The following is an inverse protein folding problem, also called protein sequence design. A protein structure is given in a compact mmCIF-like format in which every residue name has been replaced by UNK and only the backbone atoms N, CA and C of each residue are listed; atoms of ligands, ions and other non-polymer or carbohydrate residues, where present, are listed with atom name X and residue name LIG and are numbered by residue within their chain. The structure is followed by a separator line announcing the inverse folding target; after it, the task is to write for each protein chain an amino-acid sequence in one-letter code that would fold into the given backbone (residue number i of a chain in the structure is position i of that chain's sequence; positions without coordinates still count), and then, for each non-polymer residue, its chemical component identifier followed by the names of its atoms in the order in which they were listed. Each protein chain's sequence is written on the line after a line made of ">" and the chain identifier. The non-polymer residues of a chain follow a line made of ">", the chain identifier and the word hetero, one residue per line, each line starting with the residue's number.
data_IF_239572805077
#
_entry.id   IF_239572805077
#
_cell.length_a   1.000
_cell.length_b   1.000
_cell.length_c   1.000
_cell.angle_alpha   90.00
_cell.angle_beta   90.00
_cell.angle_gamma   90.00
#
_symmetry.space_group_name_H-M   'P 1'
#
loop_
_entity.id
_entity.type
_entity.pdbx_description
1 polymer ?
#
# COMPACT_ATOMS: atom_id res chain seq x y z
N UNK A 1 -21.30 -64.77 14.60
CA UNK A 1 -22.15 -63.47 14.49
C UNK A 1 -21.27 -62.54 14.01
N UNK A 2 -21.39 -62.01 12.59
CA UNK A 2 -21.15 -61.17 11.50
C UNK A 2 -21.66 -59.88 11.63
N UNK A 3 -20.95 -58.56 12.28
CA UNK A 3 -21.07 -57.38 12.29
C UNK A 3 -20.89 -56.48 11.04
N UNK A 4 -22.15 -56.57 10.32
CA UNK A 4 -22.24 -55.53 8.93
C UNK A 4 -22.06 -53.96 9.34
N UNK A 5 -21.01 -53.27 8.74
CA UNK A 5 -20.95 -51.72 9.00
C UNK A 5 -21.92 -51.77 7.18
N UNK A 6 -22.48 -50.68 8.07
CA UNK A 6 -22.91 -49.65 6.64
C UNK A 6 -22.13 -48.40 7.17
N UNK A 7 -22.20 -48.25 5.96
CA UNK A 7 -20.75 -47.22 5.20
C UNK A 7 -22.29 -46.58 4.31
N UNK A 8 -22.52 -45.46 5.01
CA UNK A 8 -23.11 -44.24 4.61
C UNK A 8 -22.14 -43.41 3.44
N UNK A 9 -22.68 -44.02 1.92
CA UNK A 9 -22.36 -43.45 0.44
C UNK A 9 -22.52 -41.81 0.89
N UNK A 10 -21.43 -40.64 0.47
CA UNK A 10 -21.73 -39.67 0.54
C UNK A 10 -21.99 -39.58 -0.89
N UNK A 11 -23.29 -39.00 -1.17
CA UNK A 11 -23.97 -38.44 -2.20
C UNK A 11 -23.43 -37.26 -2.84
N UNK A 12 -22.74 -37.87 -4.07
CA UNK A 12 -22.37 -37.18 -5.38
C UNK A 12 -23.57 -36.22 -6.09
N UNK A 13 -23.48 -34.94 -5.66
CA UNK A 13 -24.70 -33.82 -6.04
C UNK A 13 -23.88 -33.90 -7.32
N UNK A 14 -24.71 -33.92 -8.27
CA UNK A 14 -23.80 -34.08 -9.92
C UNK A 14 -23.62 -32.75 -10.07
N UNK A 15 -22.09 -32.22 -10.64
CA UNK A 15 -21.76 -31.18 -11.17
C UNK A 15 -22.37 -30.37 -12.09
N UNK A 16 -23.77 -31.22 -12.24
CA UNK A 16 -24.61 -30.19 -13.63
C UNK A 16 -25.68 -29.35 -12.81
N UNK A 17 -26.43 -30.01 -11.11
CA UNK A 17 -27.33 -28.88 -10.46
C UNK A 17 -26.56 -27.77 -10.12
N UNK A 18 -25.10 -27.99 -9.56
CA UNK A 18 -24.15 -26.48 -8.80
C UNK A 18 -23.80 -25.78 -10.23
N UNK A 19 -23.94 -25.89 -11.29
CA UNK A 19 -23.39 -25.20 -12.65
C UNK A 19 -25.04 -24.21 -12.96
N UNK A 20 -25.95 -25.11 -13.03
CA UNK A 20 -27.24 -24.88 -13.01
C UNK A 20 -27.87 -23.78 -12.12
N UNK A 21 -27.43 -23.86 -10.47
CA UNK A 21 -27.55 -22.67 -9.82
C UNK A 21 -26.70 -21.39 -9.39
N UNK A 22 -25.57 -22.05 -10.18
CA UNK A 22 -24.86 -20.79 -10.15
C UNK A 22 -25.13 -20.22 -11.13
N UNK A 23 -25.20 -20.60 -12.35
CA UNK A 23 -26.02 -20.10 -13.65
C UNK A 23 -27.42 -18.89 -13.35
N UNK A 24 -27.91 -19.80 -12.68
CA UNK A 24 -29.74 -19.09 -12.07
C UNK A 24 -29.12 -17.71 -11.22
N UNK A 25 -28.31 -18.05 -10.27
CA UNK A 25 -28.09 -17.09 -9.71
C UNK A 25 -27.24 -15.53 -10.18
N UNK A 26 -26.31 -16.14 -10.99
CA UNK A 26 -26.09 -15.21 -12.14
C UNK A 26 -26.66 -14.03 -13.00
N UNK A 27 -28.00 -14.65 -13.24
CA UNK A 27 -28.79 -14.17 -14.19
C UNK A 27 -29.88 -13.69 -13.30
N UNK A 28 -29.79 -13.52 -11.82
CA UNK A 28 -30.56 -12.36 -10.96
C UNK A 28 -29.30 -11.38 -9.89
N UNK A 29 -28.23 -11.51 -10.46
CA UNK A 29 -26.82 -10.24 -9.81
C UNK A 29 -27.06 -9.51 -11.19
N UNK A 30 -27.14 -8.12 -10.86
CA UNK A 30 -26.61 -7.42 -11.65
C UNK A 30 -25.95 -6.09 -11.45
N UNK A 31 -24.82 -5.85 -12.41
CA UNK A 31 -23.56 -5.59 -12.32
C UNK A 31 -24.04 -3.81 -12.76
N UNK A 32 -23.81 -2.56 -12.34
CA UNK A 32 -23.90 -1.09 -12.63
C UNK A 32 -22.71 -0.62 -12.64
N UNK A 33 -22.76 0.37 -13.84
CA UNK A 33 -20.90 1.54 -14.21
C UNK A 33 -22.01 2.36 -13.01
N UNK A 34 -20.62 3.01 -12.18
CA UNK A 34 -20.60 4.04 -11.52
C UNK A 34 -20.84 5.34 -12.41
N UNK A 35 -22.44 5.99 -12.56
CA UNK A 35 -22.54 7.14 -13.52
C UNK A 35 -22.89 7.66 -12.35
N UNK A 36 -23.85 7.67 -11.89
CA UNK A 36 -24.71 8.68 -11.04
C UNK A 36 -24.62 8.33 -9.24
N UNK A 37 -25.46 9.31 -8.72
CA UNK A 37 -24.81 9.71 -7.17
C UNK A 37 -25.17 8.36 -6.34
N UNK A 38 -26.73 7.71 -6.91
CA UNK A 38 -26.98 6.43 -5.82
C UNK A 38 -25.96 5.64 -6.60
N UNK A 39 -25.36 4.76 -7.39
CA UNK A 39 -24.62 3.87 -7.77
C UNK A 39 -22.63 4.49 -7.39
N UNK A 40 -22.66 5.48 -7.12
CA UNK A 40 -21.42 6.45 -6.06
C UNK A 40 -21.41 6.15 -4.81
N UNK A 41 -22.45 6.13 -3.89
CA UNK A 41 -23.25 6.06 -2.80
C UNK A 41 -22.80 4.60 -2.56
N UNK A 42 -23.56 3.95 -3.11
CA UNK A 42 -23.28 2.24 -3.12
C UNK A 42 -21.85 1.76 -3.16
N UNK A 43 -21.26 2.72 -4.05
CA UNK A 43 -19.79 1.97 -4.25
C UNK A 43 -19.15 2.16 -3.22
N UNK A 44 -19.07 3.57 -2.79
CA UNK A 44 -18.23 4.20 -1.62
C UNK A 44 -18.85 3.26 -0.60
N UNK A 45 -20.11 2.94 -0.01
CA UNK A 45 -20.44 2.35 1.60
C UNK A 45 -20.68 1.06 1.54
N UNK A 46 -20.02 0.41 0.29
CA UNK A 46 -20.34 -1.40 0.53
C UNK A 46 -19.12 -1.86 1.58
N UNK A 47 -18.21 -1.11 1.47
CA UNK A 47 -16.91 -2.07 2.74
C UNK A 47 -17.63 -1.56 3.92
N UNK A 48 -18.13 -0.87 4.66
CA UNK A 48 -19.30 -0.78 5.60
C UNK A 48 -20.05 -2.10 6.00
N UNK A 49 -20.46 -3.00 4.78
CA UNK A 49 -21.16 -3.88 5.04
C UNK A 49 -20.46 -5.29 4.89
N UNK A 50 -19.70 -5.11 4.11
CA UNK A 50 -18.51 -6.37 3.96
C UNK A 50 -17.31 -6.38 5.49
N UNK A 51 -17.21 -5.58 6.11
CA UNK A 51 -16.41 -5.40 7.22
C UNK A 51 -17.42 -5.19 8.45
N UNK A 52 -18.32 -5.26 8.42
CA UNK A 52 -18.96 -4.61 9.53
C UNK A 52 -19.46 -5.55 11.03
N UNK A 53 -18.70 -6.94 11.22
CA UNK A 53 -17.96 -7.90 12.26
C UNK A 53 -16.65 -7.72 12.59
N UNK A 54 -15.70 -6.38 11.41
CA UNK A 54 -14.24 -6.88 11.87
C UNK A 54 -13.54 -5.58 12.75
N UNK A 55 -13.19 -5.92 13.65
CA UNK A 55 -12.91 -5.09 14.55
C UNK A 55 -11.25 -4.60 14.38
N UNK A 56 -10.97 -4.89 13.35
CA UNK A 56 -9.43 -4.42 13.23
C UNK A 56 -9.50 -4.01 11.50
N UNK A 57 -10.76 -4.01 11.20
CA UNK A 57 -10.84 -3.16 9.60
C UNK A 57 -11.20 -1.30 10.40
N UNK A 58 -10.35 -0.24 9.63
CA UNK A 58 -10.57 0.66 9.63
C UNK A 58 -10.72 1.38 8.35
N UNK A 59 -12.14 2.07 8.20
CA UNK A 59 -12.16 2.51 7.16
C UNK A 59 -11.11 3.36 6.34
N UNK A 60 -10.70 3.56 4.96
CA UNK A 60 -10.13 4.51 4.08
C UNK A 60 -10.60 5.88 4.13
N UNK A 61 -10.29 6.86 4.30
CA UNK A 61 -11.08 8.14 4.02
C UNK A 61 -11.37 8.44 2.93
N UNK A 62 -12.52 8.53 2.45
CA UNK A 62 -13.67 8.95 1.43
C UNK A 62 -12.92 9.92 0.75
N UNK A 63 -12.73 11.12 1.04
CA UNK A 63 -11.90 11.96 0.51
C UNK A 63 -10.66 11.59 -0.48
N UNK A 64 -9.92 10.75 0.33
CA UNK A 64 -8.72 9.58 -0.61
C UNK A 64 -9.48 8.85 -1.88
N UNK A 65 -10.29 8.38 -1.34
CA UNK A 65 -10.75 7.28 -2.13
C UNK A 65 -11.43 7.66 -3.21
N UNK A 66 -11.93 8.59 -3.17
CA UNK A 66 -12.50 10.04 -4.40
C UNK A 66 -11.48 10.52 -4.98
N UNK A 67 -10.45 10.94 -4.40
CA UNK A 67 -9.16 11.83 -4.97
C UNK A 67 -8.80 10.94 -6.30
N UNK A 68 -8.58 9.47 -6.22
CA UNK A 68 -8.23 8.87 -7.29
C UNK A 68 -9.01 8.72 -8.58
N UNK A 69 -10.37 9.33 -8.36
CA UNK A 69 -11.57 8.91 -9.69
C UNK A 69 -11.54 10.49 -10.26
N UNK A 70 -11.07 11.62 -9.48
CA UNK A 70 -11.22 12.97 -9.60
C UNK A 70 -10.11 13.73 -10.67
N UNK A 71 -10.94 14.12 -11.99
CA UNK A 71 -9.63 14.78 -12.81
C UNK A 71 -8.99 16.10 -12.59
N UNK A 72 -9.44 16.78 -11.15
CA UNK A 72 -8.93 18.05 -11.26
C UNK A 72 -7.78 17.54 -10.03
N UNK A 73 -7.69 16.41 -9.07
CA UNK A 73 -7.25 16.24 -7.90
C UNK A 73 -6.53 14.60 -8.69
N UNK A 74 -6.23 14.02 -9.97
CA UNK A 74 -5.11 12.91 -10.01
C UNK A 74 -5.00 13.30 -11.51
N UNK A 75 -3.65 13.65 -11.48
CA UNK A 75 -3.21 14.28 -12.79
C UNK A 75 -2.62 12.74 -13.38
N UNK A 76 -2.73 11.56 -12.80
CA UNK A 76 -2.82 10.26 -14.17
C UNK A 76 -3.93 10.14 -14.73
N UNK A 77 -5.54 10.64 -14.09
CA UNK A 77 -6.61 10.57 -14.82
C UNK A 77 -6.52 11.16 -15.99
N UNK A 78 -5.53 12.40 -16.29
CA UNK A 78 -5.86 13.35 -16.83
C UNK A 78 -4.98 12.33 -18.36
N UNK A 79 -4.49 11.54 -17.74
CA UNK A 79 -4.00 11.31 -19.56
C UNK A 79 -3.89 9.73 -19.19
N UNK A 80 -4.88 8.71 -18.01
CA UNK A 80 -5.30 7.65 -18.05
C UNK A 80 -7.01 7.62 -18.14
N UNK A 81 -6.75 6.46 -17.75
CA UNK A 81 -8.15 5.94 -17.58
C UNK A 81 -8.82 5.19 -16.30
N UNK A 82 -10.35 5.26 -15.55
CA UNK A 82 -10.43 4.65 -15.01
C UNK A 82 -12.29 4.74 -14.65
N UNK A 83 -12.59 3.44 -14.50
CA UNK A 83 -14.29 2.89 -14.45
C UNK A 83 -13.99 2.32 -13.18
N UNK A 84 -15.39 2.68 -12.50
CA UNK A 84 -16.17 1.72 -11.43
C UNK A 84 -17.31 1.07 -11.88
N UNK A 85 -17.56 -0.31 -11.15
CA UNK A 85 -19.15 -0.95 -10.99
C UNK A 85 -19.10 -1.64 -9.79
N UNK A 86 -20.82 -1.51 -9.71
CA UNK A 86 -20.89 -2.12 -7.89
C UNK A 86 -21.93 -3.60 -8.39
N UNK A 87 -21.63 -4.04 -8.23
CA UNK A 87 -22.53 -5.76 -8.23
C UNK A 87 -23.99 -5.46 -6.99
N UNK A 88 -25.12 -5.77 -7.41
CA UNK A 88 -26.50 -5.94 -6.91
C UNK A 88 -26.49 -7.35 -6.72
N UNK A 89 -27.10 -7.73 -5.45
CA UNK A 89 -27.43 -9.05 -5.29
C UNK A 89 -29.04 -9.28 -6.16
N UNK A 90 -29.50 -10.72 -5.76
CA UNK A 90 -30.88 -10.56 -5.98
C UNK A 90 -32.30 -9.77 -5.30
N UNK A 91 -31.89 -9.34 -3.93
CA UNK A 91 -32.04 -8.34 -2.79
C UNK A 91 -31.73 -6.82 -3.79
N UNK A 92 -31.67 -6.45 -4.50
CA UNK A 92 -31.37 -5.28 -5.14
C UNK A 92 -30.14 -4.31 -4.30
N UNK A 93 -29.39 -5.24 -3.02
CA UNK A 93 -28.17 -4.75 -2.28
C UNK A 93 -27.07 -4.69 -2.98
N UNK A 94 -26.42 -4.02 -3.31
CA UNK A 94 -25.03 -4.13 -3.10
C UNK A 94 -23.86 -5.46 -2.23
N UNK A 95 -23.16 -6.06 -2.99
CA UNK A 95 -22.52 -6.87 -2.74
C UNK A 95 -21.08 -7.33 -3.49
N UNK A 96 -20.60 -6.36 -4.31
CA UNK A 96 -19.74 -5.94 -4.58
C UNK A 96 -19.43 -4.88 -5.08
N UNK A 97 -17.88 -4.55 -5.27
CA UNK A 97 -17.71 -3.54 -6.07
C UNK A 97 -16.37 -3.69 -6.58
N UNK A 98 -15.83 -2.85 -7.72
CA UNK A 98 -14.53 -3.40 -8.02
C UNK A 98 -14.34 -1.83 -8.86
N UNK A 99 -12.66 -1.39 -9.20
CA UNK A 99 -12.27 -0.40 -10.34
C UNK A 99 -11.48 -1.19 -11.18
N UNK A 100 -11.48 -0.15 -12.31
CA UNK A 100 -10.55 -0.78 -13.34
C UNK A 100 -9.74 0.24 -13.73
N UNK A 101 -8.54 0.65 -14.10
CA UNK A 101 -7.40 1.31 -14.56
C UNK A 101 -6.58 1.11 -15.63
N UNK A 102 -6.24 2.35 -16.45
CA UNK A 102 -5.18 2.20 -17.34
C UNK A 102 -4.40 3.41 -17.01
N UNK A 103 -2.93 3.21 -16.60
CA UNK A 103 -2.14 4.11 -16.63
C UNK A 103 -1.12 4.20 -17.31
N UNK A 104 -1.16 5.03 -18.57
CA UNK A 104 -0.31 4.91 -20.31
C UNK A 104 1.07 5.12 -19.53
N UNK A 105 1.67 6.04 -18.39
CA UNK A 105 2.96 5.68 -17.93
C UNK A 105 3.89 4.26 -17.53
N UNK A 106 2.39 3.08 -17.57
CA UNK A 106 3.14 1.72 -16.91
C UNK A 106 2.44 1.44 -17.84
N UNK A 107 1.43 1.37 -18.72
CA UNK A 107 1.03 -0.08 -19.04
C UNK A 107 1.10 -0.12 -20.40
N UNK A 108 2.84 0.10 -20.64
CA UNK A 108 3.14 -0.30 -22.03
C UNK A 108 4.54 -0.82 -21.52
N UNK A 109 4.97 -0.71 -20.62
CA UNK A 109 6.56 -0.76 -19.78
C UNK A 109 7.28 -1.94 -19.64
N UNK A 110 6.07 -3.27 -19.63
CA UNK A 110 6.40 -4.58 -19.69
C UNK A 110 6.11 -5.29 -21.09
N UNK A 111 6.78 -6.71 -20.72
CA UNK A 111 5.87 -7.52 -22.25
C UNK A 111 4.54 -7.90 -22.75
N UNK A 112 3.31 -6.86 -22.15
CA UNK A 112 2.50 -7.21 -22.98
C UNK A 112 2.16 -5.94 -22.51
N UNK A 113 0.79 -4.91 -22.50
CA UNK A 113 -0.12 -4.11 -22.54
C UNK A 113 -0.52 -4.66 -20.73
N UNK A 114 -0.59 -4.08 -19.70
CA UNK A 114 -1.12 -4.08 -18.62
C UNK A 114 -2.29 -3.03 -18.19
N UNK A 115 -3.33 -3.44 -17.42
CA UNK A 115 -4.10 -2.86 -16.99
C UNK A 115 -4.19 -2.70 -15.09
N UNK A 116 -4.64 -2.20 -15.02
CA UNK A 116 -5.32 -2.28 -13.31
C UNK A 116 -6.56 -2.65 -13.01
N UNK A 117 -6.75 -3.84 -11.99
CA UNK A 117 -8.02 -3.41 -11.19
C UNK A 117 -7.75 -3.28 -9.59
N UNK A 118 -8.86 -2.72 -9.00
CA UNK A 118 -8.66 -2.24 -7.46
C UNK A 118 -10.21 -1.96 -6.82
N UNK A 119 -9.96 -1.52 -5.65
CA UNK A 119 -11.10 -1.21 -4.77
C UNK A 119 -12.37 -2.62 -4.76
N UNK A 120 -11.69 -3.95 -5.38
CA UNK A 120 -12.39 -5.13 -5.22
C UNK A 120 -12.66 -5.07 -3.86
N UNK A 121 -14.06 -5.23 -3.64
CA UNK A 121 -14.91 -5.73 -2.18
C UNK A 121 -15.75 -6.94 -3.09
N UNK A 122 -16.13 -7.74 -2.70
CA UNK A 122 -16.73 -9.11 -2.51
C UNK A 122 -17.44 -9.82 -1.46
N UNK A 123 -18.72 -10.22 -1.28
CA UNK A 123 -19.02 -11.40 -0.30
C UNK A 123 -18.58 -12.85 -0.68
N UNK A 124 -18.41 -13.69 0.29
CA UNK A 124 -17.26 -14.91 0.27
C UNK A 124 -18.64 -15.52 -0.84
N UNK A 125 -18.32 -15.19 -2.42
CA UNK A 125 -19.22 -15.80 -3.85
C UNK A 125 -18.36 -16.10 -4.55
N UNK A 126 -17.61 -17.33 -5.28
CA UNK A 126 -17.30 -16.83 -6.55
C UNK A 126 -17.75 -16.93 -7.99
N UNK A 127 -18.80 -16.90 -7.62
CA UNK A 127 -19.62 -16.37 -9.05
C UNK A 127 -19.92 -14.65 -9.03
N UNK A 128 -20.08 -14.09 -7.76
CA UNK A 128 -20.21 -12.74 -7.99
C UNK A 128 -18.70 -12.41 -7.72
N UNK A 129 -17.43 -12.78 -7.18
CA UNK A 129 -16.17 -12.58 -7.97
C UNK A 129 -16.00 -12.34 -9.26
N UNK A 130 -16.46 -13.38 -10.07
CA UNK A 130 -16.48 -13.48 -10.98
C UNK A 130 -17.00 -12.77 -11.98
N UNK A 131 -18.01 -12.28 -11.70
CA UNK A 131 -18.81 -11.33 -12.63
C UNK A 131 -17.83 -9.70 -12.37
N UNK A 132 -17.63 -9.24 -11.09
CA UNK A 132 -16.90 -8.20 -10.75
C UNK A 132 -15.08 -8.16 -11.59
N UNK A 133 -14.14 -9.46 -11.50
CA UNK A 133 -13.32 -9.47 -11.98
C UNK A 133 -13.80 -9.49 -13.72
N UNK A 134 -14.49 -10.17 -14.29
CA UNK A 134 -14.86 -10.32 -16.31
C UNK A 134 -15.14 -8.89 -16.43
N UNK A 135 -15.76 -8.27 -15.58
CA UNK A 135 -16.40 -6.77 -16.17
C UNK A 135 -14.98 -5.76 -16.30
N UNK A 136 -14.18 -6.18 -15.37
CA UNK A 136 -12.87 -5.28 -15.20
C UNK A 136 -11.65 -5.74 -16.74
N UNK A 137 -12.18 -7.16 -16.84
CA UNK A 137 -11.63 -7.68 -17.81
C UNK A 137 -11.81 -7.47 -18.86
N UNK A 138 -12.98 -7.45 -19.07
CA UNK A 138 -13.57 -7.30 -20.44
C UNK A 138 -13.53 -5.59 -20.66
N UNK A 139 -13.68 -4.48 -19.77
CA UNK A 139 -13.27 -3.32 -19.85
C UNK A 139 -11.70 -3.21 -20.18
N UNK A 140 -11.11 -3.55 -19.56
CA UNK A 140 -9.57 -3.28 -19.73
C UNK A 140 -9.06 -4.50 -21.38
N UNK A 141 -9.58 -5.49 -21.67
CA UNK A 141 -9.08 -5.79 -22.75
C UNK A 141 -9.86 -5.36 -24.24
N UNK A 142 -11.20 -4.45 -24.49
CA UNK A 142 -11.68 -3.50 -25.17
C UNK A 142 -10.44 -2.36 -25.34
N UNK A 143 -9.93 -1.79 -24.34
CA UNK A 143 -9.17 -0.57 -24.46
C UNK A 143 -7.62 -1.16 -24.86
N UNK A 144 -7.51 -2.68 -25.21
CA UNK A 144 -6.13 -3.15 -25.84
C UNK A 144 -5.38 -3.75 -24.67
N UNK A 145 -5.53 -3.39 -23.72
CA UNK A 145 -4.72 -4.19 -22.35
C UNK A 145 -4.98 -6.49 -22.65
N UNK A 146 -3.68 -6.51 -22.17
CA UNK A 146 -3.37 -8.51 -22.65
C UNK A 146 -3.53 -8.85 -21.19
N UNK A 147 -3.48 -7.83 -20.13
CA UNK A 147 -3.20 -8.20 -18.70
C UNK A 147 -3.66 -7.66 -17.79
N UNK A 148 -4.13 -7.79 -16.67
CA UNK A 148 -4.42 -6.75 -15.36
C UNK A 148 -3.45 -7.50 -14.05
N UNK A 149 -3.39 -6.38 -13.78
CA UNK A 149 -2.83 -6.33 -12.42
C UNK A 149 -3.40 -6.04 -10.77
N UNK A 150 -3.42 -6.39 -10.06
CA UNK A 150 -4.45 -6.15 -8.62
C UNK A 150 -4.42 -6.67 -7.15
N UNK A 151 -4.71 -6.54 -6.06
CA UNK A 151 -5.60 -4.88 -6.45
C UNK A 151 -4.83 -3.92 -6.13
N UNK A 152 -4.72 -2.78 -6.97
CA UNK A 152 -4.10 -1.50 -7.55
C UNK A 152 -4.95 -0.33 -7.60
N UNK A 153 -4.26 0.79 -7.59
CA UNK A 153 -5.21 1.92 -7.63
C UNK A 153 -4.44 2.93 -9.11
N UNK A 154 -5.05 3.77 -9.54
CA UNK A 154 -4.46 4.38 -10.37
C UNK A 154 -3.67 5.80 -9.81
N UNK A 155 -2.44 5.64 -8.64
CA UNK A 155 -2.28 6.78 -7.99
C UNK A 155 -0.77 6.25 -7.55
N UNK A 156 -0.61 6.62 -6.46
CA UNK A 156 0.46 6.27 -5.81
C UNK A 156 0.78 4.71 -5.22
N UNK A 157 2.02 4.04 -5.24
CA UNK A 157 1.75 2.73 -5.09
C UNK A 157 2.33 2.31 -3.21
N UNK A 158 1.65 3.45 -2.15
CA UNK A 158 1.78 3.40 -1.04
C UNK A 158 0.46 3.62 -0.39
N UNK A 159 -0.85 3.73 -1.63
CA UNK A 159 -1.90 3.66 -0.92
C UNK A 159 -3.12 3.02 -2.38
N UNK A 160 -3.58 2.08 -1.40
CA UNK A 160 -4.50 1.11 -2.02
C UNK A 160 -4.00 0.31 -2.71
N UNK A 161 -2.72 -0.53 -2.29
CA UNK A 161 -1.94 -1.27 -3.65
C UNK A 161 -2.00 -2.87 -2.61
N UNK A 162 -1.63 -3.54 -3.46
CA UNK A 162 -1.46 -5.02 -2.51
C UNK A 162 -2.62 -5.58 -2.27
N UNK A 163 -2.84 -6.99 -2.00
CA UNK A 163 -3.81 -7.85 -1.81
C UNK A 163 -3.27 -8.56 -0.13
N UNK A 164 -4.03 -8.18 0.99
CA UNK A 164 -3.28 -8.93 2.14
C UNK A 164 -3.27 -9.95 2.21
N UNK A 165 -2.72 -11.00 2.28
CA UNK A 165 -2.13 -12.19 2.72
C UNK A 165 -1.91 -12.78 3.81
N UNK A 166 -1.20 -12.35 4.95
CA UNK A 166 -0.75 -12.51 5.99
C UNK A 166 -0.78 -11.63 7.07
N UNK A 167 -0.93 -11.78 8.52
CA UNK A 167 -1.26 -11.22 9.37
C UNK A 167 -2.97 -10.55 9.00
N UNK A 168 -4.26 -10.40 9.73
CA UNK A 168 -5.53 -10.60 9.55
C UNK A 168 -5.70 -9.76 10.66
N UNK A 169 -4.87 -10.06 11.86
CA UNK A 169 -5.30 -9.77 12.79
C UNK A 169 -5.09 -8.44 13.61
N UNK A 170 -3.77 -7.78 12.93
CA UNK A 170 -3.47 -6.38 13.08
C UNK A 170 -4.35 -5.23 12.03
N UNK A 171 -4.53 -4.24 13.04
CA UNK A 171 -5.37 -3.41 12.69
C UNK A 171 -4.39 -2.53 10.66
N UNK A 172 -4.72 -2.50 9.56
CA UNK A 172 -4.26 -1.88 8.50
C UNK A 172 -3.35 -0.61 9.36
N UNK A 173 -2.41 -0.45 8.48
CA UNK A 173 -1.70 1.08 8.84
C UNK A 173 -2.64 1.93 6.99
N UNK A 174 -2.19 3.49 7.65
CA UNK A 174 -2.56 4.43 6.74
C UNK A 174 -2.33 3.98 5.35
N UNK A 175 -4.16 4.17 4.39
CA UNK A 175 -3.51 4.01 3.57
C UNK A 175 -3.24 2.57 2.67
N UNK A 176 -2.68 1.57 3.29
CA UNK A 176 -2.71 0.28 2.80
C UNK A 176 -4.45 -0.78 2.79
N UNK A 177 -4.19 -1.27 1.85
CA UNK A 177 -5.20 -2.30 1.76
C UNK A 177 -5.42 -3.60 3.14
N UNK A 178 -6.96 -3.57 3.39
CA UNK A 178 -6.65 -4.69 4.07
C UNK A 178 -8.20 -5.09 3.26
N UNK A 179 -8.26 -6.94 3.73
CA UNK A 179 -9.33 -7.43 3.12
C UNK A 179 -9.65 -8.87 3.81
N UNK A 180 -10.58 -9.31 3.73
CA UNK A 180 -10.98 -10.51 4.31
C UNK A 180 -10.14 -11.76 4.06
N UNK A 181 -9.70 -12.97 4.56
CA UNK A 181 -8.79 -13.98 4.12
C UNK A 181 -9.37 -14.95 2.69
N UNK A 182 -10.54 -14.95 2.56
CA UNK A 182 -11.53 -15.51 1.57
C UNK A 182 -11.02 -14.66 0.25
N UNK A 183 -10.28 -13.13 0.65
CA UNK A 183 -10.39 -12.70 -1.14
C UNK A 183 -9.03 -13.37 -1.89
N UNK A 184 -8.32 -13.69 -1.21
CA UNK A 184 -6.84 -14.79 -1.89
C UNK A 184 -7.81 -15.70 -2.65
N UNK A 185 -8.48 -16.49 -2.07
CA UNK A 185 -9.04 -17.45 -2.82
C UNK A 185 -10.39 -17.11 -4.27
N UNK A 186 -10.98 -16.46 -3.88
CA UNK A 186 -11.29 -15.75 -5.05
C UNK A 186 -10.41 -15.31 -6.60
N UNK A 187 -9.40 -14.79 -5.98
CA UNK A 187 -8.55 -14.30 -6.77
C UNK A 187 -8.22 -15.41 -7.39
N UNK A 188 -7.27 -16.80 -6.82
CA UNK A 188 -6.61 -17.37 -7.31
C UNK A 188 -7.50 -18.28 -8.31
N UNK A 189 -8.86 -18.77 -7.89
CA UNK A 189 -9.46 -19.54 -8.29
C UNK A 189 -9.91 -18.52 -9.63
N UNK A 190 -10.04 -17.12 -9.83
CA UNK A 190 -10.76 -16.77 -11.18
C UNK A 190 -9.07 -16.91 -11.75
N UNK A 191 -7.95 -16.86 -11.31
CA UNK A 191 -6.79 -17.38 -12.48
C UNK A 191 -5.53 -16.48 -12.21
N UNK A 192 -5.88 -15.52 -11.22
CA UNK A 192 -4.79 -14.78 -10.84
C UNK A 192 -3.62 -15.58 -10.14
N UNK A 193 -2.24 -15.27 -10.47
CA UNK A 193 -1.20 -15.13 -9.65
C UNK A 193 -0.40 -14.24 -9.26
N UNK A 194 0.29 -15.17 -8.34
CA UNK A 194 1.03 -14.00 -7.00
C UNK A 194 2.37 -13.13 -8.48
N UNK A 195 1.90 -11.82 -8.22
CA UNK A 195 3.44 -11.25 -9.26
C UNK A 195 4.35 -10.85 -8.33
N UNK A 196 4.54 -10.22 -7.18
CA UNK A 196 5.08 -9.88 -6.00
C UNK A 196 4.59 -9.62 -4.71
N UNK A 197 5.34 -9.70 -3.77
CA UNK A 197 4.86 -9.69 -2.52
C UNK A 197 5.50 -8.16 -1.90
N UNK A 198 4.91 -7.72 -1.10
CA UNK A 198 4.93 -6.27 -0.32
C UNK A 198 5.21 -6.43 1.05
N UNK A 199 6.19 -6.89 1.74
CA UNK A 199 6.45 -7.38 3.12
C UNK A 199 6.84 -5.79 3.98
N UNK A 200 5.96 -6.06 4.74
CA UNK A 200 5.94 -4.97 5.94
C UNK A 200 6.85 -5.41 7.32
N UNK A 201 7.81 -4.18 7.72
CA UNK A 201 8.59 -5.21 8.90
C UNK A 201 7.92 -3.87 9.70
N UNK A 202 8.20 -4.57 11.10
CA UNK A 202 8.03 -4.07 12.54
C UNK A 202 9.14 -4.35 13.42
N UNK A 203 9.42 -3.02 14.02
CA UNK A 203 10.67 -3.13 15.05
C UNK A 203 10.12 -2.33 16.38
N UNK A 204 10.79 -2.34 17.55
CA UNK A 204 10.81 -1.86 18.27
C UNK A 204 11.23 -0.74 18.20
N UNK A 205 10.52 0.84 18.52
CA UNK A 205 10.93 1.96 18.94
C UNK A 205 11.96 2.33 19.81
N UNK A 206 11.82 1.86 21.12
CA UNK A 206 12.12 1.73 22.50
C UNK A 206 13.36 0.79 23.01
N UNK A 207 13.92 -0.06 21.61
CA UNK A 207 14.92 -0.79 22.03
C UNK A 207 15.92 -0.32 21.53
N UNK A 208 17.28 -0.15 22.13
CA UNK A 208 18.35 -0.14 21.34
C UNK A 208 18.50 -0.85 20.42
N UNK A 209 18.93 -0.04 19.08
CA UNK A 209 19.86 -0.43 18.27
C UNK A 209 21.43 -0.94 18.25
N UNK A 210 21.68 -2.20 16.88
CA UNK A 210 22.79 -2.95 17.52
C UNK A 210 24.25 -2.02 17.61
N UNK A 211 25.04 -2.62 18.66
CA UNK A 211 25.70 -1.54 18.58
C UNK A 211 27.18 -1.17 17.45
N UNK A 212 27.00 -2.22 16.31
CA UNK A 212 27.69 -1.85 15.42
C UNK A 212 27.24 -0.42 14.68
N UNK A 213 26.02 0.46 14.65
CA UNK A 213 25.58 1.21 14.09
C UNK A 213 26.24 2.23 15.18
N UNK A 214 26.41 2.34 16.18
CA UNK A 214 26.57 3.55 17.17
C UNK A 214 28.38 3.69 17.04
N UNK A 215 29.06 2.38 16.60
CA UNK A 215 30.86 2.66 16.73
C UNK A 215 30.68 3.60 15.01
N UNK A 216 29.81 2.97 13.94
CA UNK A 216 29.65 3.93 12.55
C UNK A 216 29.23 5.26 12.59
N UNK A 217 28.11 5.27 13.53
CA UNK A 217 28.06 6.98 13.89
C UNK A 217 29.14 7.92 14.29
N UNK A 218 29.62 7.35 16.01
CA UNK A 218 30.80 8.13 16.18
C UNK A 218 31.78 8.48 15.27
N UNK A 219 32.32 7.17 14.39
CA UNK A 219 33.12 7.52 13.25
C UNK A 219 32.90 8.82 12.12
N UNK A 220 31.71 8.52 11.81
CA UNK A 220 30.98 9.53 10.74
C UNK A 220 30.82 10.95 11.39
N UNK A 221 30.44 10.91 12.55
CA UNK A 221 29.61 12.41 13.10
C UNK A 221 31.03 12.55 13.86
N UNK A 222 32.05 12.16 14.11
CA UNK A 222 33.46 12.40 14.57
C UNK A 222 34.61 13.72 13.89
N UNK A 223 33.55 13.65 12.57
CA UNK A 223 34.34 14.62 11.40
C UNK A 223 33.43 15.81 11.40
N UNK A 224 34.26 16.76 11.30
CA UNK A 224 32.95 17.82 11.31
C UNK A 224 32.74 18.56 10.62
N UNK A 225 32.88 17.90 9.03
CA UNK A 225 31.95 18.09 7.71
C UNK A 225 30.71 16.91 7.63
N UNK A 226 30.55 16.45 8.89
CA UNK A 226 29.37 15.35 8.88
C UNK A 226 28.28 16.25 9.87
N UNK A 227 26.94 16.53 9.51
CA UNK A 227 26.05 16.66 10.75
C UNK A 227 24.67 15.70 10.32
N UNK A 228 24.10 15.17 11.40
CA UNK A 228 22.80 15.00 11.45
C UNK A 228 21.91 15.86 12.28
N UNK A 229 20.48 16.15 11.64
CA UNK A 229 20.01 16.78 12.42
C UNK A 229 17.92 16.33 12.12
N UNK A 230 17.26 16.62 12.88
CA UNK A 230 15.86 16.39 12.63
C UNK A 230 15.54 17.69 12.19
N UNK A 231 13.88 17.82 11.86
CA UNK A 231 13.72 19.62 10.99
C UNK A 231 12.77 20.08 12.05
N UNK A 232 13.41 19.92 13.18
CA UNK A 232 12.33 21.54 14.25
C UNK A 232 13.30 22.44 14.34
N UNK A 233 12.35 23.31 14.06
CA UNK A 233 12.44 24.66 13.77
C UNK A 233 12.28 25.35 12.02
N UNK A 234 12.72 24.33 10.97
CA UNK A 234 12.96 24.40 9.87
C UNK A 234 11.84 25.25 9.01
N UNK A 235 11.65 26.21 8.05
CA UNK A 235 10.72 25.98 7.30
C UNK A 235 10.15 24.69 5.86
N UNK A 236 9.22 25.11 5.87
CA UNK A 236 8.70 23.94 5.10
C UNK A 236 9.36 24.09 3.17
N UNK A 237 9.77 24.92 3.04
CA UNK A 237 10.19 25.45 1.78
C UNK A 237 12.05 24.66 2.20
N UNK A 238 12.78 24.80 3.14
CA UNK A 238 13.77 24.25 3.47
C UNK A 238 13.33 22.74 3.43
N UNK A 239 12.60 21.99 4.01
CA UNK A 239 12.37 21.02 4.24
C UNK A 239 12.42 20.22 2.84
N UNK A 240 11.76 20.76 2.13
CA UNK A 240 11.04 20.76 0.68
C UNK A 240 12.59 20.73 -0.53
N UNK A 241 13.41 21.45 0.08
CA UNK A 241 14.28 21.37 -0.76
C UNK A 241 15.32 20.54 -0.47
N UNK A 242 15.72 20.07 1.10
CA UNK A 242 17.01 19.07 1.53
C UNK A 242 15.85 17.52 0.61
N UNK A 243 14.68 17.45 1.00
CA UNK A 243 13.86 16.24 0.50
C UNK A 243 14.68 15.72 -0.99
N UNK A 244 13.80 16.96 -1.80
CA UNK A 244 14.52 16.95 -3.04
C UNK A 244 15.50 16.36 -3.65
N UNK A 245 16.72 17.22 -2.89
CA UNK A 245 17.94 17.00 -3.54
C UNK A 245 18.37 16.07 -2.90
N UNK A 246 18.37 15.32 -1.70
CA UNK A 246 18.40 14.09 -1.34
C UNK A 246 17.70 13.01 -2.12
N UNK A 247 16.44 13.42 -2.57
CA UNK A 247 15.69 12.54 -3.22
C UNK A 247 16.34 12.07 -4.38
N UNK A 248 16.99 13.18 -5.11
CA UNK A 248 16.87 13.36 -6.80
C UNK A 248 18.52 12.48 -6.60
N UNK A 249 19.47 12.85 -5.70
CA UNK A 249 20.76 12.49 -5.72
C UNK A 249 20.67 10.46 -5.44
N UNK A 250 19.56 10.01 -4.25
CA UNK A 250 19.56 8.74 -4.27
C UNK A 250 18.87 7.89 -5.27
N UNK A 251 18.20 8.31 -5.97
CA UNK A 251 17.66 7.72 -6.99
C UNK A 251 17.87 8.08 -8.20
N UNK A 252 19.05 8.50 -8.47
CA UNK A 252 19.18 8.75 -10.46
C UNK A 252 19.60 7.58 -10.90
N UNK A 253 20.10 6.46 -10.50
CA UNK A 253 20.11 5.25 -11.39
C UNK A 253 18.87 4.33 -11.67
N UNK A 254 17.71 4.82 -10.43
CA UNK A 254 16.54 4.14 -10.91
C UNK A 254 16.14 3.92 -12.31
N UNK A 255 15.52 2.95 -13.22
CA UNK A 255 14.74 3.08 -14.11
C UNK A 255 13.90 4.16 -14.62
N UNK A 256 13.13 5.05 -15.60
CA UNK A 256 12.61 5.69 -15.59
C UNK A 256 12.78 6.67 -14.79
N UNK A 257 13.45 6.55 -13.67
CA UNK A 257 13.62 8.03 -13.11
C UNK A 257 13.56 9.45 -13.51
N UNK A 258 13.02 9.95 -13.01
CA UNK A 258 12.49 11.91 -13.83
C UNK A 258 12.92 12.79 -12.27
N UNK A 259 13.78 13.17 -12.25
CA UNK A 259 14.22 14.30 -11.35
C UNK A 259 13.05 14.73 -10.55
N UNK A 260 12.78 15.15 -9.39
CA UNK A 260 11.82 15.93 -8.90
C UNK A 260 11.66 17.37 -8.92
N UNK A 261 10.36 17.97 -9.31
CA UNK A 261 10.70 19.22 -9.36
C UNK A 261 10.19 20.28 -7.92
N UNK A 262 11.06 21.25 -7.53
CA UNK A 262 10.95 21.72 -6.29
C UNK A 262 9.23 21.98 -6.13
N UNK A 263 8.69 22.41 -6.83
CA UNK A 263 7.19 23.09 -6.86
C UNK A 263 6.40 21.46 -6.49
N UNK A 264 7.06 20.32 -7.00
CA UNK A 264 6.10 19.35 -6.12
C UNK A 264 6.60 18.68 -4.98
N UNK A 265 8.31 18.74 -4.69
CA UNK A 265 8.58 18.22 -3.33
C UNK A 265 7.95 19.80 -2.45
N UNK A 266 7.83 20.82 -2.36
CA UNK A 266 7.27 21.67 -1.77
C UNK A 266 5.42 21.34 -1.49
N UNK A 267 5.00 20.73 -2.43
CA UNK A 267 3.09 20.26 -2.69
C UNK A 267 3.47 19.33 -1.13
N UNK A 268 4.65 18.25 -1.56
CA UNK A 268 4.58 16.98 -0.65
C UNK A 268 4.44 17.41 0.55
N UNK A 269 5.46 18.09 1.09
CA UNK A 269 6.01 18.70 2.23
C UNK A 269 5.04 19.74 2.72
N UNK A 270 4.40 20.43 2.51
CA UNK A 270 2.43 20.93 2.59
C UNK A 270 1.82 20.19 2.95
N UNK A 271 1.62 19.16 2.41
CA UNK A 271 0.46 18.17 2.90
C UNK A 271 0.64 17.45 3.94
N UNK A 272 1.99 17.10 3.98
CA UNK A 272 2.30 16.52 5.27
C UNK A 272 2.32 17.30 6.49
N UNK A 273 2.44 18.25 6.26
CA UNK A 273 2.32 19.25 7.52
C UNK A 273 1.48 19.10 8.70
N UNK A 274 0.36 19.45 8.40
CA UNK A 274 -0.88 18.96 9.34
C UNK A 274 -0.40 17.68 10.50
N UNK A 275 0.17 16.35 9.78
CA UNK A 275 0.24 15.49 10.14
C UNK A 275 1.61 15.03 10.52
N UNK A 276 2.42 15.82 9.99
CA UNK A 276 3.49 15.54 10.66
C UNK A 276 4.30 15.77 11.88
N UNK A 277 5.91 15.03 12.56
CA UNK A 277 5.93 15.57 13.90
C UNK A 277 7.36 15.52 13.26
N UNK A 278 8.26 16.81 13.27
CA UNK A 278 9.40 17.24 12.99
C UNK A 278 10.88 16.17 13.57
N UNK A 279 9.96 15.67 14.24
CA UNK A 279 11.60 14.40 15.20
C UNK A 279 11.46 13.42 14.11
N UNK A 280 10.48 13.24 13.32
CA UNK A 280 10.51 12.12 12.81
C UNK A 280 11.27 12.12 11.48
N UNK A 281 11.33 13.23 10.84
CA UNK A 281 12.01 13.64 9.50
C UNK A 281 13.73 13.99 9.87
N UNK A 282 14.53 13.24 9.86
CA UNK A 282 16.41 13.27 9.96
C UNK A 282 16.99 13.50 8.22
N UNK A 283 17.53 14.37 8.15
CA UNK A 283 18.42 14.44 7.38
C UNK A 283 20.05 14.32 7.95
N UNK A 284 21.00 13.57 7.06
CA UNK A 284 22.58 13.79 7.33
C UNK A 284 23.24 14.82 6.00
N UNK A 285 24.33 15.67 6.31
CA UNK A 285 24.57 16.66 5.74
C UNK A 285 26.00 16.23 5.37
N UNK A 286 26.55 16.81 4.69
CA UNK A 286 28.09 16.79 4.35
C UNK A 286 28.73 17.77 3.95
N UNK A 287 29.19 18.71 4.07
CA UNK A 287 29.87 20.05 3.91
C UNK A 287 28.68 20.82 3.40
N UNK A 288 27.71 20.95 4.72
CA UNK A 288 26.06 21.66 4.29
C UNK A 288 25.10 21.11 3.40
N UNK A 289 26.03 20.24 2.33
CA UNK A 289 24.86 19.33 0.92
C UNK A 289 24.03 18.18 2.12
N UNK A 290 22.94 18.03 1.78
CA UNK A 290 21.91 16.98 2.40
C UNK A 290 22.16 15.89 1.92
N UNK A 291 22.95 14.76 2.15
CA UNK A 291 23.32 13.78 1.54
C UNK A 291 22.56 12.41 1.86
N UNK A 292 21.63 12.42 2.99
CA UNK A 292 20.81 11.36 3.22
C UNK A 292 19.14 11.92 4.00
N UNK A 293 18.64 11.13 3.73
CA UNK A 293 17.26 11.54 4.57
C UNK A 293 16.40 10.14 5.22
N UNK A 294 15.81 10.35 6.14
CA UNK A 294 14.72 9.25 6.74
C UNK A 294 13.83 9.78 7.52
N UNK A 295 12.69 9.37 6.71
CA UNK A 295 11.14 10.32 6.67
C UNK A 295 10.08 9.34 7.21
N UNK A 296 9.94 9.56 8.32
CA UNK A 296 8.45 8.91 8.89
C UNK A 296 7.30 9.47 9.49
N UNK A 297 6.31 8.96 9.66
CA UNK A 297 5.39 9.71 9.99
C UNK A 297 4.23 8.68 11.17
N UNK A 298 4.07 9.74 12.19
CA UNK A 298 2.94 8.89 12.97
C UNK A 298 1.81 8.62 12.22
N UNK A 299 1.64 6.96 12.74
CA UNK A 299 0.08 6.15 12.16
C UNK A 299 -1.04 6.86 12.12
N UNK A 300 -1.29 7.49 11.05
CA UNK A 300 -2.56 7.95 10.50
C UNK A 300 -3.82 7.28 11.63
N UNK A 301 -4.59 5.56 11.10
CA UNK A 301 -5.03 4.76 11.69
C UNK A 301 -5.47 4.38 13.25
N UNK A 302 -4.29 4.96 13.93
CA UNK A 302 -4.45 5.31 15.14
C UNK A 302 -5.39 5.99 15.57
N UNK A 303 -5.87 7.26 14.89
CA UNK A 303 -6.43 8.17 15.21
C UNK A 303 -7.72 8.17 13.82
N UNK A 304 -7.74 7.72 12.64
CA UNK A 304 -8.79 7.47 12.01
C UNK A 304 -9.76 6.47 12.63
N UNK A 305 -9.33 5.21 13.15
CA UNK A 305 -10.28 4.53 13.43
C UNK A 305 -11.44 5.07 14.14
N UNK A 306 -11.33 6.39 15.21
CA UNK A 306 -12.52 7.19 15.48
C UNK A 306 -13.26 8.05 14.58
N UNK A 307 -12.67 8.09 13.32
CA UNK A 307 -13.24 9.44 12.38
C UNK A 307 -14.18 8.42 11.49
N UNK A 308 -14.05 7.11 11.12
CA UNK A 308 -15.12 6.04 10.45
C UNK A 308 -15.12 6.85 8.88
N UNK A 309 -13.87 7.05 8.46
CA UNK A 309 -13.41 7.05 7.14
C UNK A 309 -13.95 8.80 6.64
N UNK A 310 -14.84 9.67 7.48
CA UNK A 310 -15.18 11.08 7.10
C UNK A 310 -14.43 11.91 8.35
N UNK A 311 -14.01 12.70 7.02
CA UNK A 311 -12.87 13.77 7.50
C UNK A 311 -13.38 15.33 7.45
N UNK A 312 -15.14 15.17 7.91
CA UNK A 312 -15.41 16.57 8.00
C UNK A 312 -15.12 17.11 9.46
N UNK A 313 -16.12 18.28 9.52
CA UNK A 313 -15.63 18.52 10.85
C UNK A 313 -15.67 18.56 11.95
N UNK A 314 -16.67 17.62 12.46
CA UNK A 314 -17.09 16.63 13.37
C UNK A 314 -15.14 15.58 13.46
N UNK A 315 -15.56 14.90 11.78
CA UNK A 315 -13.81 13.94 11.72
C UNK A 315 -12.42 14.92 12.27
N UNK A 316 -12.61 16.62 11.64
CA UNK A 316 -11.05 17.01 11.85
C UNK A 316 -11.19 17.10 13.58
N UNK A 317 -12.10 17.87 14.09
CA UNK A 317 -11.98 18.01 15.88
C UNK A 317 -11.33 16.34 16.36
N UNK A 318 -12.20 15.51 15.79
CA UNK A 318 -11.79 14.11 17.03
C UNK A 318 -10.18 13.80 16.38
N UNK A 319 -10.25 14.06 15.05
CA UNK A 319 -8.34 14.80 14.85
C UNK A 319 -7.37 15.09 15.50
N UNK A 320 -7.82 16.43 15.81
CA UNK A 320 -7.10 17.22 16.89
C UNK A 320 -6.76 17.00 17.85
N UNK A 321 -8.12 16.40 18.53
CA UNK A 321 -8.19 15.50 19.99
C UNK A 321 -7.59 14.82 20.32
N UNK A 322 -7.17 13.70 19.66
CA UNK A 322 -6.33 12.20 19.44
C UNK A 322 -5.37 12.54 19.09
N UNK A 323 -4.95 13.53 18.31
CA UNK A 323 -3.23 14.12 17.91
C UNK A 323 -2.55 14.68 19.64
N UNK A 324 -3.79 15.40 19.58
CA UNK A 324 -3.27 16.27 20.96
C UNK A 324 -3.21 15.52 22.69
N UNK A 325 -3.95 14.38 22.27
CA UNK A 325 -4.04 13.24 23.77
C UNK A 325 -2.63 12.75 23.81
N UNK A 326 -1.97 12.37 22.31
CA UNK A 326 -0.91 11.39 22.02
C UNK A 326 -1.05 9.73 21.71
N UNK A 327 -2.40 9.61 21.39
CA UNK A 327 -2.63 8.52 20.91
C UNK A 327 -2.34 7.42 20.21
N UNK A 328 -1.35 8.24 19.22
CA UNK A 328 -0.40 7.68 17.82
C UNK A 328 0.80 7.36 18.76
N UNK A 329 1.09 6.10 19.06
CA UNK A 329 1.71 5.28 19.39
C UNK A 329 3.15 4.22 18.37
N UNK A 330 2.34 4.22 17.37
CA UNK A 330 3.53 3.82 15.71
C UNK A 330 3.75 4.52 15.26
N UNK A 331 5.07 4.66 14.80
CA UNK A 331 5.42 5.64 13.32
C UNK A 331 5.90 4.70 12.20
N UNK A 332 5.31 5.21 10.96
CA UNK A 332 5.83 4.17 9.86
C UNK A 332 6.95 5.43 8.92
N UNK A 333 7.71 4.40 8.65
CA UNK A 333 8.77 4.95 7.40
C UNK A 333 8.30 4.73 6.40
N UNK A 334 8.55 6.08 5.58
CA UNK A 334 7.71 6.37 4.33
C UNK A 334 9.18 6.20 3.05
N UNK A 335 10.20 6.95 3.60
CA UNK A 335 10.96 7.28 2.62
C UNK A 335 12.58 7.07 3.64
N UNK A 336 13.37 6.11 3.29
CA UNK A 336 14.78 6.00 3.66
C UNK A 336 15.59 6.22 2.48
N UNK A 337 16.38 7.35 2.15
CA UNK A 337 17.74 7.25 0.90
C UNK A 337 18.92 8.01 1.27
N UNK A 338 20.12 7.41 0.88
CA UNK A 338 21.06 8.05 1.06
C UNK A 338 21.75 8.08 -0.21
N UNK A 339 22.37 9.64 -1.02
CA UNK A 339 22.55 9.98 -2.70
C UNK A 339 23.49 9.32 -2.67
N UNK A 340 23.71 8.61 -3.80
CA UNK A 340 24.89 7.33 -4.59
C UNK A 340 26.19 7.58 -4.46
N UNK A 341 26.84 8.31 -3.93
CA UNK A 341 28.25 8.72 -3.73
C UNK A 341 28.79 8.78 -2.31
N UNK A 342 27.18 8.84 -1.31
CA UNK A 342 27.29 8.19 0.19
C UNK A 342 27.03 6.66 0.40
N UNK A 343 26.37 6.22 -0.50
CA UNK A 343 26.29 4.56 -0.42
C UNK A 343 27.27 4.05 -0.01
N UNK A 344 26.93 2.89 0.78
CA UNK A 344 28.09 2.07 1.60
C UNK A 344 28.98 2.84 2.66
N UNK A 345 29.22 3.65 2.87
CA UNK A 345 29.68 4.87 3.79
C UNK A 345 29.64 4.74 4.93
N UNK A 346 27.95 3.49 5.64
CA UNK A 346 27.55 3.58 7.01
C UNK A 346 26.56 4.83 7.62
N UNK A 347 26.15 5.82 5.98
CA UNK A 347 25.44 6.77 6.40
C UNK A 347 23.84 6.32 6.85
N UNK A 348 23.43 4.84 6.53
CA UNK A 348 22.45 4.20 7.30
C UNK A 348 22.74 4.55 8.84
N UNK A 349 23.52 4.25 8.88
CA UNK A 349 24.09 3.89 10.71
C UNK A 349 23.59 5.24 11.62
N UNK A 350 23.72 6.15 10.50
CA UNK A 350 24.07 7.71 11.40
C UNK A 350 22.59 7.84 11.51
N UNK A 351 21.78 7.87 10.49
CA UNK A 351 20.15 8.36 10.72
C UNK A 351 19.57 7.15 11.58
N UNK A 352 19.68 5.70 11.76
CA UNK A 352 19.67 5.02 12.65
C UNK A 352 19.48 5.38 13.79
N UNK A 353 20.84 5.15 14.44
CA UNK A 353 21.48 6.12 15.37
C UNK A 353 20.79 7.73 16.27
N UNK A 354 20.53 8.38 14.88
CA UNK A 354 19.41 9.63 15.43
C UNK A 354 18.62 9.26 15.93
N UNK A 355 17.81 8.84 15.02
CA UNK A 355 16.26 8.07 15.39
C UNK A 355 16.54 7.51 16.65
N UNK A 356 17.19 6.26 17.21
CA UNK A 356 17.09 5.87 18.40
C UNK A 356 17.45 6.79 19.49
N UNK A 357 18.16 7.96 19.41
CA UNK A 357 18.38 8.72 19.94
C UNK A 357 16.79 9.69 20.34
N UNK A 358 16.26 10.12 19.35
CA UNK A 358 14.84 10.69 19.29
C UNK A 358 14.26 10.20 20.31
N UNK A 359 14.03 8.69 19.98
CA UNK A 359 12.45 8.06 19.60
C UNK A 359 12.41 7.09 21.09
N UNK A 360 13.81 6.71 21.63
CA UNK A 360 14.31 5.97 22.78
C UNK A 360 14.26 7.03 24.09
N UNK A 361 14.42 7.94 23.99
CA UNK A 361 15.08 9.32 24.89
C UNK A 361 13.48 9.40 25.47
N UNK A 362 13.17 10.10 24.05
CA UNK A 362 11.56 10.34 24.78
C UNK A 362 10.48 9.87 24.45
N UNK A 363 10.61 8.24 24.79
CA UNK A 363 9.88 7.53 24.63
C UNK A 363 8.18 8.04 23.63
N UNK A 364 8.39 8.39 22.63
CA UNK A 364 7.06 9.16 21.58
C UNK A 364 6.48 8.15 20.84
N UNK A 365 7.10 7.19 20.80
CA UNK A 365 6.65 5.87 19.94
C UNK A 365 7.23 4.25 20.50
N UNK A 366 6.09 3.54 20.43
CA UNK A 366 6.49 2.15 20.96
C UNK A 366 7.00 1.05 19.49
N UNK A 367 6.38 1.39 18.72
CA UNK A 367 6.75 0.73 17.38
C UNK A 367 7.14 1.28 15.92
N UNK A 368 7.78 0.98 15.66
CA UNK A 368 8.33 1.49 13.83
C UNK A 368 7.97 0.38 13.03
N UNK A 369 6.96 0.85 11.91
CA UNK A 369 7.04 0.07 10.95
C UNK A 369 7.63 0.76 9.44
N UNK A 370 7.91 -0.53 8.73
CA UNK A 370 9.16 -0.35 7.68
C UNK A 370 7.97 -0.21 6.41
N UNK A 371 7.42 0.83 6.01
CA UNK A 371 6.23 0.52 4.84
C UNK A 371 7.04 -0.18 3.58
N UNK A 372 6.25 -1.31 2.91
CA UNK A 372 6.59 -2.22 2.59
C UNK A 372 7.96 -2.04 1.20
N UNK A 373 8.34 -3.16 1.33
CA UNK A 373 9.34 -3.61 0.82
C UNK A 373 9.01 -4.70 -0.17
N UNK A 374 9.34 -4.64 -1.80
CA UNK A 374 9.08 -5.83 -2.80
C UNK A 374 10.16 -6.55 -2.60
N UNK A 375 10.05 -8.23 -2.58
CA UNK A 375 10.49 -9.16 -2.30
C UNK A 375 11.42 -9.47 -3.32
N UNK A 376 11.59 -8.41 -4.48
CA UNK A 376 12.45 -8.38 -5.55
C UNK A 376 13.53 -7.24 -5.02
N UNK A 377 13.39 -6.80 -4.08
CA UNK A 377 14.03 -6.17 -3.92
C UNK A 377 15.72 -6.59 -2.22
N UNK A 378 16.27 -7.45 -2.65
CA UNK A 378 17.09 -8.07 -1.65
C UNK A 378 18.27 -7.25 -0.96
N UNK A 379 18.26 -5.98 -1.47
CA UNK A 379 19.16 -5.32 -0.63
C UNK A 379 18.53 -4.62 0.12
N UNK A 380 17.41 -4.09 0.24
CA UNK A 380 16.46 -3.35 1.75
C UNK A 380 16.04 -4.83 2.33
N UNK A 381 15.83 -6.02 1.80
CA UNK A 381 15.42 -6.65 3.23
C UNK A 381 16.30 -7.40 3.52
N UNK A 382 17.64 -7.21 3.22
CA UNK A 382 18.87 -7.35 4.01
C UNK A 382 19.36 -6.15 5.41
N UNK A 383 18.63 -5.00 4.68
CA UNK A 383 18.77 -3.85 5.85
C UNK A 383 17.93 -4.06 6.82
N UNK A 384 16.85 -4.69 6.45
CA UNK A 384 15.46 -4.21 7.45
C UNK A 384 15.89 -6.15 8.62
N UNK A 385 16.41 -7.20 8.27
CA UNK A 385 17.49 -7.73 8.78
C UNK A 385 18.73 -7.54 9.70
N UNK A 386 18.88 -6.46 9.55
CA UNK A 386 20.41 -6.14 10.18
C UNK A 386 19.98 -5.13 10.85
N UNK A 387 18.71 -4.55 10.67
CA UNK A 387 18.31 -3.51 11.96
C UNK A 387 17.18 -4.07 12.77
N UNK A 388 17.20 -5.40 12.87
CA UNK A 388 16.54 -6.49 13.82
C UNK A 388 14.78 -6.63 13.25
N UNK A 389 14.38 -6.00 12.66
CA UNK A 389 12.96 -6.10 12.21
C UNK A 389 12.46 -6.96 12.03
N UNK A 390 10.98 -7.27 12.04
CA UNK A 390 10.62 -8.57 11.44
C UNK A 390 9.74 -8.63 10.52
N UNK A 391 9.40 -9.05 9.19
CA UNK A 391 8.04 -8.92 8.58
C UNK A 391 6.66 -9.71 9.78
N UNK A 392 6.22 -8.68 9.41
CA UNK A 392 4.99 -8.37 10.47
C UNK A 392 3.09 -8.80 9.86
N UNK A 393 3.33 -8.31 8.44
CA UNK A 393 2.25 -8.72 7.21
C UNK A 393 2.88 -8.44 5.60
N UNK A 394 2.08 -9.29 5.21
CA UNK A 394 2.40 -9.54 3.89
C UNK A 394 1.20 -8.74 3.38
N UNK A 395 1.07 -8.02 1.69
CA UNK A 395 0.48 -8.21 0.98
C UNK A 395 0.95 -8.34 -0.29
N UNK A 396 -0.15 -8.75 -1.41
CA UNK A 396 0.63 -9.41 -2.88
C UNK A 396 0.21 -8.69 -3.84
N UNK A 397 0.42 -8.41 -4.85
CA UNK A 397 0.06 -7.51 -6.13
C UNK A 397 0.28 -8.91 -6.78
N UNK A 398 -1.11 -9.34 -7.59
CA UNK A 398 -1.67 -10.40 -8.37
C UNK A 398 -1.14 -9.99 -10.15
N UNK A 399 -1.18 -10.62 -10.51
CA UNK A 399 -1.26 -10.53 -12.63
C UNK A 399 -2.06 -11.31 -12.73
N UNK A 400 -3.25 -11.12 -13.89
CA UNK A 400 -3.68 -11.85 -14.48
C UNK A 400 -3.26 -11.97 -16.15
N UNK A 401 -3.12 -12.76 -16.81
CA UNK A 401 -3.02 -12.87 -17.99
C UNK A 401 -4.22 -13.24 -18.83
N UNK A 402 -4.54 -12.60 -19.61
CA UNK A 402 -5.41 -12.59 -20.63
C UNK A 402 -5.55 -13.61 -21.55
N UNK A 403 -4.62 -13.80 -21.87
CA UNK A 403 -3.88 -14.57 -22.90
C UNK A 403 -3.32 -16.08 -21.76
N UNK A 404 -4.50 -17.21 -21.28
CA UNK A 404 -3.76 -17.97 -20.58
C UNK A 404 -2.90 -19.25 -20.74
N UNK A 405 -2.51 -19.32 -22.13
CA UNK A 405 -1.58 -20.09 -23.29
C UNK A 405 -0.23 -19.51 -22.73
N UNK A 406 -0.06 -18.11 -22.30
CA UNK A 406 1.37 -17.58 -21.97
C UNK A 406 1.99 -17.59 -21.18
N UNK A 407 2.78 -17.89 -20.76
CA UNK A 407 3.69 -18.38 -19.46
C UNK A 407 3.61 -16.98 -18.52
N UNK A 408 3.68 -17.32 -17.37
CA UNK A 408 3.16 -16.55 -16.51
C UNK A 408 5.07 -15.90 -15.70
N UNK A 409 5.21 -15.21 -15.39
CA UNK A 409 6.77 -14.54 -14.94
C UNK A 409 6.08 -13.78 -14.12
N UNK A 410 6.70 -13.62 -12.18
CA UNK A 410 6.82 -13.17 -11.44
C UNK A 410 7.35 -11.86 -11.89
N UNK A 411 7.57 -10.98 -11.13
CA UNK A 411 8.35 -9.62 -11.23
C UNK A 411 9.78 -9.46 -10.79
N UNK A 412 10.48 -9.09 -11.39
CA UNK A 412 12.39 -9.45 -12.03
C UNK A 412 12.54 -8.60 -10.48
N UNK A 413 13.71 -9.70 -9.89
CA UNK A 413 14.26 -9.29 -9.03
C UNK A 413 15.68 -8.52 -9.38
N UNK A 414 15.46 -7.41 -8.60
CA UNK A 414 16.49 -6.23 -8.43
C UNK A 414 17.85 -6.58 -8.88
N UNK A 415 18.42 -6.86 -9.75
CA UNK A 415 20.07 -7.34 -9.78
C UNK A 415 21.50 -5.90 -9.12
N UNK A 416 21.88 -6.57 -8.65
CA UNK A 416 23.03 -5.79 -8.62
C UNK A 416 23.79 -4.97 -9.85
N UNK A 417 23.25 -3.78 -10.48
CA UNK A 417 24.26 -3.64 -11.65
C UNK A 417 25.64 -3.80 -11.33
N UNK A 418 26.12 -4.65 -12.05
CA UNK A 418 27.77 -5.01 -11.95
C UNK A 418 28.47 -3.79 -11.13
N UNK A 419 29.25 -4.82 -10.11
CA UNK A 419 30.46 -3.97 -9.85
C UNK A 419 31.68 -3.75 -10.83
#
# INVERSE_FOLDING_TARGET
>A
MRKMGLAMGAANVPNAQYARVAHLRSMAMRIAEVLDARTLNDWMRLPWRIYASDANWIPHLKQDVAKVFDLEKNKLLKEGKAWRWVLYGTEGKPIGRIGAFINPKTAYTEKQPTGGMGFFECINDQTAANMLLDTARERLKAEGMEAMDGPINLGDRNMFWGLLIENFTDAPIYGTNYNPPYYKDLLERYGFQMYFRQLFYKMSATKPVHPIFHRKYNQIIGDPDYRVADVRGRSVPQIADDFRTVLNAAWVDHDNFKPMEASTALKIVKSMKPVMDPRLIIFVYHKAVPIAMYVSLPELNEIFRYVDGDLNWLGKLKFVYHKWRGTVKTMTGIVFGVAKEHQGKGIEGVMIVQGEKTFVKDKLYQDTILTWIGDFNPKMLKVCENLGATNYRTLATYRYLFDRSKPFERHPIIEKKGS
#
